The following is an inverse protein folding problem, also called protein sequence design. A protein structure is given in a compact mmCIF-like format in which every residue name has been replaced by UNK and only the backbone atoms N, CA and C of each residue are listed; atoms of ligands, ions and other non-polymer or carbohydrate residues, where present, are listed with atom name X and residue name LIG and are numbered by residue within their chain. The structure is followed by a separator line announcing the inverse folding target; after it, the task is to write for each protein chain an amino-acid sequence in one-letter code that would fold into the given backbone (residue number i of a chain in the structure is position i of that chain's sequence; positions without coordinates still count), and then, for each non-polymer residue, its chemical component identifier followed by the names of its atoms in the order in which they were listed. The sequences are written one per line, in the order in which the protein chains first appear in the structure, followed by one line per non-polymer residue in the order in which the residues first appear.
data_IF_679053010983
#
_entry.id   IF_679053010983
#
_cell.length_a   1.000
_cell.length_b   1.000
_cell.length_c   1.000
_cell.angle_alpha   90.00
_cell.angle_beta   90.00
_cell.angle_gamma   90.00
#
_symmetry.space_group_name_H-M   'P 1'
#
loop_
_entity.id
_entity.type
_entity.pdbx_description
1 polymer ?
#
# COMPACT_ATOMS: atom_id res chain seq x y z
N UNK A 1 -47.42 -80.23 -17.42
CA UNK A 1 -47.06 -79.48 -18.39
C UNK A 1 -47.69 -77.95 -18.45
N UNK A 2 -48.72 -77.66 -16.97
CA UNK A 2 -49.07 -76.35 -16.51
C UNK A 2 -48.03 -75.18 -15.71
N UNK A 3 -47.61 -76.13 -14.60
CA UNK A 3 -46.51 -76.22 -13.74
C UNK A 3 -45.21 -75.36 -14.18
N UNK A 4 -44.65 -76.01 -15.29
CA UNK A 4 -43.81 -75.84 -15.94
C UNK A 4 -43.08 -74.28 -16.55
N UNK A 5 -44.38 -73.83 -17.29
CA UNK A 5 -45.38 -72.44 -17.85
C UNK A 5 -45.18 -71.86 -16.78
N UNK A 6 -45.62 -71.70 -15.43
CA UNK A 6 -45.45 -70.45 -14.37
C UNK A 6 -44.40 -70.51 -14.72
N UNK A 7 -43.31 -71.79 -13.80
CA UNK A 7 -42.20 -71.51 -13.56
C UNK A 7 -41.19 -70.23 -14.54
N UNK A 8 -41.33 -70.66 -16.06
CA UNK A 8 -41.07 -70.05 -16.63
C UNK A 8 -41.13 -68.10 -17.05
N UNK A 9 -42.65 -68.26 -16.91
CA UNK A 9 -42.65 -66.88 -16.79
C UNK A 9 -42.33 -66.06 -15.41
N UNK A 10 -42.21 -66.86 -14.48
CA UNK A 10 -41.93 -66.14 -12.94
C UNK A 10 -40.90 -66.18 -13.03
N UNK A 11 -39.23 -66.76 -13.86
CA UNK A 11 -37.96 -66.50 -14.11
C UNK A 11 -37.91 -65.54 -14.70
N UNK A 12 -39.10 -65.53 -15.87
CA UNK A 12 -38.81 -63.68 -17.06
C UNK A 12 -39.31 -62.01 -16.14
N UNK A 13 -39.84 -62.64 -15.40
CA UNK A 13 -40.52 -61.11 -14.65
C UNK A 13 -39.45 -61.00 -13.33
N UNK A 14 -38.61 -61.82 -13.02
CA UNK A 14 -37.63 -62.16 -12.40
C UNK A 14 -36.06 -61.18 -13.04
N UNK A 15 -36.20 -61.91 -14.09
CA UNK A 15 -34.75 -61.23 -14.66
C UNK A 15 -35.30 -59.48 -15.62
N UNK A 16 -36.40 -59.66 -15.52
CA UNK A 16 -36.97 -58.02 -15.93
C UNK A 16 -36.87 -57.28 -14.96
N UNK A 17 -36.72 -57.36 -13.87
CA UNK A 17 -36.31 -56.50 -12.89
C UNK A 17 -35.11 -56.76 -12.35
N UNK A 18 -34.43 -57.32 -12.37
CA UNK A 18 -32.83 -57.34 -11.69
C UNK A 18 -32.46 -56.49 -13.36
N UNK A 19 -32.50 -56.68 -14.32
CA UNK A 19 -32.15 -55.86 -16.00
C UNK A 19 -32.53 -54.83 -15.27
N UNK A 20 -33.83 -54.07 -14.88
CA UNK A 20 -34.31 -52.71 -14.43
C UNK A 20 -33.63 -52.17 -13.54
N UNK A 21 -32.88 -53.04 -12.60
CA UNK A 21 -32.30 -52.74 -11.52
C UNK A 21 -30.99 -52.39 -11.49
N UNK A 22 -29.90 -53.20 -12.64
CA UNK A 22 -28.74 -53.07 -13.12
C UNK A 22 -28.60 -51.61 -14.01
N UNK A 23 -29.91 -51.79 -14.31
CA UNK A 23 -29.79 -50.20 -15.19
C UNK A 23 -29.95 -49.09 -14.40
N UNK A 24 -30.63 -49.09 -13.45
CA UNK A 24 -30.54 -47.82 -12.19
C UNK A 24 -29.68 -47.90 -11.53
N UNK A 25 -28.73 -48.98 -11.38
CA UNK A 25 -27.25 -48.90 -11.01
C UNK A 25 -25.96 -48.68 -11.48
N UNK A 26 -25.90 -49.05 -13.41
CA UNK A 26 -25.62 -48.38 -14.06
C UNK A 26 -25.65 -46.55 -13.88
N UNK A 27 -26.34 -46.48 -14.55
CA UNK A 27 -26.68 -44.75 -14.29
C UNK A 27 -26.59 -44.01 -13.00
N UNK A 28 -26.68 -44.65 -11.93
CA UNK A 28 -25.99 -44.17 -10.60
C UNK A 28 -24.46 -44.06 -10.48
N UNK A 29 -24.10 -45.10 -11.11
CA UNK A 29 -22.66 -45.24 -11.11
C UNK A 29 -21.64 -44.69 -12.48
N UNK A 30 -22.40 -44.54 -13.34
CA UNK A 30 -22.09 -43.02 -14.29
C UNK A 30 -22.26 -41.60 -13.81
N UNK A 31 -22.86 -41.46 -12.86
CA UNK A 31 -23.26 -40.14 -12.37
C UNK A 31 -22.11 -39.86 -11.40
N UNK A 32 -22.19 -41.05 -10.21
CA UNK A 32 -21.19 -40.58 -9.88
C UNK A 32 -19.37 -40.62 -10.32
N UNK A 33 -19.32 -41.22 -11.14
CA UNK A 33 -18.21 -41.58 -12.11
C UNK A 33 -17.87 -39.75 -12.80
N UNK A 34 -18.77 -39.47 -13.06
CA UNK A 34 -18.83 -38.27 -13.46
C UNK A 34 -18.74 -36.91 -12.65
N UNK A 35 -19.32 -37.17 -10.97
CA UNK A 35 -19.11 -36.45 -10.41
C UNK A 35 -17.78 -36.21 -9.79
N UNK A 36 -17.38 -37.63 -9.54
CA UNK A 36 -15.82 -37.48 -9.15
C UNK A 36 -14.58 -37.39 -10.07
N UNK A 37 -14.97 -37.16 -11.47
CA UNK A 37 -14.10 -37.12 -12.29
C UNK A 37 -14.04 -35.34 -12.05
N UNK A 38 -15.29 -34.87 -12.53
CA UNK A 38 -15.49 -33.34 -11.51
C UNK A 38 -14.67 -33.12 -10.61
N UNK A 39 -14.80 -33.67 -9.70
CA UNK A 39 -14.19 -33.07 -8.34
C UNK A 39 -12.43 -33.42 -8.13
N UNK A 40 -11.70 -34.63 -9.09
CA UNK A 40 -10.45 -34.97 -9.27
C UNK A 40 -9.76 -33.50 -10.26
N UNK A 41 -10.73 -33.19 -11.18
CA UNK A 41 -10.47 -31.98 -12.29
C UNK A 41 -10.18 -30.60 -11.25
N UNK A 42 -11.00 -30.30 -10.26
CA UNK A 42 -11.40 -29.14 -9.52
C UNK A 42 -10.22 -29.02 -8.50
N UNK A 43 -9.49 -30.54 -7.93
CA UNK A 43 -8.46 -30.25 -7.25
C UNK A 43 -7.50 -30.40 -8.06
N UNK A 44 -7.13 -30.73 -8.87
CA UNK A 44 -5.90 -30.49 -9.77
C UNK A 44 -5.58 -28.99 -10.73
N UNK A 45 -7.01 -28.60 -10.71
CA UNK A 45 -6.69 -26.88 -10.59
C UNK A 45 -6.35 -26.32 -8.91
N UNK A 46 -7.07 -26.46 -8.41
CA UNK A 46 -6.55 -26.48 -7.04
C UNK A 46 -5.22 -26.15 -6.52
N UNK A 47 -4.53 -27.60 -7.17
CA UNK A 47 -2.83 -28.00 -6.41
C UNK A 47 -2.06 -27.07 -7.71
N UNK A 48 -2.55 -26.86 -9.05
CA UNK A 48 -1.86 -26.12 -10.05
C UNK A 48 -1.34 -24.52 -9.13
N UNK A 49 -2.65 -23.62 -8.62
CA UNK A 49 -2.68 -23.06 -8.17
C UNK A 49 -1.84 -22.89 -6.38
N UNK A 50 -0.96 -23.97 -6.15
CA UNK A 50 -0.47 -24.14 -5.45
C UNK A 50 1.30 -24.03 -5.57
N UNK A 51 1.89 -24.02 -6.51
CA UNK A 51 3.04 -24.08 -7.11
C UNK A 51 3.48 -22.86 -7.46
N UNK A 52 3.32 -21.83 -6.80
CA UNK A 52 4.13 -20.45 -6.50
C UNK A 52 5.33 -19.87 -6.48
N UNK A 53 5.75 -18.82 -6.49
CA UNK A 53 7.26 -18.83 -6.05
C UNK A 53 7.88 -18.86 -4.82
N UNK A 54 8.80 -19.41 -3.92
CA UNK A 54 8.97 -19.95 -2.55
C UNK A 54 8.91 -18.70 -1.81
N UNK A 55 8.13 -17.95 -1.66
CA UNK A 55 7.75 -16.93 -0.38
C UNK A 55 6.35 -16.82 -0.10
N UNK A 56 6.75 -17.17 1.84
CA UNK A 56 5.94 -17.34 2.87
C UNK A 56 4.50 -16.28 2.68
N UNK A 57 3.56 -15.47 1.41
CA UNK A 57 2.72 -14.72 1.52
C UNK A 57 1.65 -15.50 2.83
N UNK A 58 1.35 -14.56 3.67
CA UNK A 58 0.60 -14.98 4.39
C UNK A 58 -0.78 -14.57 3.47
N UNK A 59 -1.40 -15.27 2.65
CA UNK A 59 -2.52 -15.53 2.20
C UNK A 59 -3.60 -15.08 3.64
N UNK A 60 -3.99 -14.35 3.91
CA UNK A 60 -5.07 -13.65 4.82
C UNK A 60 -6.81 -13.94 3.96
N UNK A 61 -6.93 -15.13 4.73
CA UNK A 61 -8.59 -15.46 4.06
C UNK A 61 -9.09 -14.55 3.28
N UNK A 62 -9.40 -14.09 2.26
CA UNK A 62 -9.87 -13.53 1.78
C UNK A 62 -11.75 -13.38 1.01
N UNK A 63 -11.76 -15.11 1.74
CA UNK A 63 -12.97 -15.37 1.25
C UNK A 63 -14.01 -14.72 2.66
N UNK A 64 -13.51 -14.32 3.53
CA UNK A 64 -14.31 -13.75 4.53
C UNK A 64 -14.99 -12.41 4.66
N UNK A 65 -14.28 -11.40 4.50
CA UNK A 65 -14.06 -9.94 4.31
C UNK A 65 -14.30 -9.12 3.17
N UNK A 66 -14.86 -10.00 2.09
CA UNK A 66 -15.30 -9.17 0.85
C UNK A 66 -16.82 -9.19 0.67
N UNK A 67 -17.03 -7.61 0.54
CA UNK A 67 -18.42 -7.33 0.54
C UNK A 67 -19.37 -8.28 -0.53
N UNK A 68 -20.35 -8.35 0.11
CA UNK A 68 -21.64 -8.73 -1.50
C UNK A 68 -20.97 -7.99 -3.05
N UNK A 69 -20.79 -7.05 -3.34
CA UNK A 69 -20.61 -6.08 -3.75
C UNK A 69 -19.16 -6.26 -4.89
N UNK A 70 -18.11 -6.56 -3.65
CA UNK A 70 -17.23 -7.35 -4.16
C UNK A 70 -17.01 -8.63 -4.49
N UNK A 71 -17.80 -9.29 -4.27
CA UNK A 71 -17.82 -11.11 -4.80
C UNK A 71 -18.29 -10.72 -6.29
N UNK A 72 -19.36 -9.82 -6.09
CA UNK A 72 -20.17 -9.85 -7.89
C UNK A 72 -19.05 -9.41 -8.23
N UNK A 73 -18.64 -8.40 -8.31
CA UNK A 73 -17.06 -7.67 -9.21
C UNK A 73 -15.87 -8.84 -9.56
N UNK A 74 -15.94 -10.02 -8.82
CA UNK A 74 -14.95 -11.00 -8.97
C UNK A 74 -15.79 -12.35 -9.49
N UNK A 75 -16.66 -12.40 -10.12
CA UNK A 75 -17.95 -13.28 -10.56
C UNK A 75 -16.76 -13.28 -12.41
N UNK A 76 -16.42 -14.43 -12.40
CA UNK A 76 -15.94 -14.41 -13.31
C UNK A 76 -17.00 -14.39 -15.17
N UNK A 77 -16.60 -14.00 -16.01
CA UNK A 77 -17.23 -13.80 -17.37
C UNK A 77 -18.46 -14.82 -17.45
N UNK A 78 -18.03 -16.25 -17.12
CA UNK A 78 -18.85 -17.44 -17.28
C UNK A 78 -19.70 -17.60 -16.54
N UNK A 79 -19.75 -17.43 -15.31
CA UNK A 79 -21.00 -16.72 -14.00
C UNK A 79 -21.91 -16.13 -14.80
N UNK A 80 -21.19 -14.45 -14.93
CA UNK A 80 -22.07 -13.71 -15.59
C UNK A 80 -22.88 -13.74 -16.56
N UNK A 81 -22.25 -14.52 -17.93
CA UNK A 81 -23.06 -15.13 -18.56
C UNK A 81 -24.40 -16.52 -18.24
N UNK A 82 -23.83 -17.18 -17.04
CA UNK A 82 -24.82 -18.35 -16.68
C UNK A 82 -26.32 -17.49 -15.99
N UNK A 83 -25.32 -16.60 -14.80
CA UNK A 83 -26.74 -15.93 -14.38
C UNK A 83 -27.15 -14.94 -15.12
N UNK A 84 -26.96 -14.54 -16.41
CA UNK A 84 -27.81 -13.63 -17.24
C UNK A 84 -28.83 -15.08 -18.06
N UNK A 85 -28.17 -16.20 -18.95
CA UNK A 85 -29.22 -16.99 -19.12
C UNK A 85 -30.29 -17.27 -18.38
N UNK A 86 -30.25 -17.71 -17.09
CA UNK A 86 -31.06 -17.94 -15.90
C UNK A 86 -31.94 -16.86 -15.57
N UNK A 87 -31.48 -15.57 -15.44
CA UNK A 87 -32.37 -14.58 -15.88
C UNK A 87 -33.17 -14.48 -16.86
N UNK A 88 -32.91 -14.75 -17.96
CA UNK A 88 -33.46 -14.32 -19.13
C UNK A 88 -34.96 -15.88 -19.75
N UNK A 89 -34.24 -17.06 -18.97
CA UNK A 89 -35.30 -17.77 -18.93
C UNK A 89 -36.36 -17.96 -18.12
N UNK A 90 -36.31 -16.97 -16.81
CA UNK A 90 -37.15 -16.64 -15.61
C UNK A 90 -37.85 -15.46 -16.60
N UNK A 91 -37.47 -14.40 -17.24
CA UNK A 91 -38.04 -13.59 -18.04
C UNK A 91 -38.67 -13.55 -18.90
N UNK A 92 -38.15 -14.45 -19.51
CA UNK A 92 -38.48 -14.49 -21.13
C UNK A 92 -38.94 -16.20 -21.14
N UNK A 93 -40.41 -16.41 -20.36
CA UNK A 93 -41.23 -18.11 -20.58
C UNK A 93 -41.06 -18.61 -21.88
N UNK A 94 -40.88 -19.60 -22.20
CA UNK A 94 -41.29 -20.41 -23.25
C UNK A 94 -43.03 -19.99 -24.22
N UNK A 95 -43.18 -19.45 -25.18
CA UNK A 95 -44.37 -19.60 -25.95
C UNK A 95 -45.20 -20.93 -26.07
N UNK A 96 -46.13 -21.18 -24.74
CA UNK A 96 -46.90 -22.49 -25.47
C UNK A 96 -48.50 -21.99 -26.07
N UNK A 97 -47.67 -22.18 -27.23
CA UNK A 97 -49.42 -22.02 -28.41
C UNK A 97 -49.66 -23.02 -28.79
N UNK A 98 -49.48 -24.54 -28.38
CA UNK A 98 -50.09 -25.53 -29.20
C UNK A 98 -51.50 -25.89 -28.04
N UNK A 99 -52.36 -25.99 -29.16
CA UNK A 99 -53.52 -26.16 -29.05
C UNK A 99 -54.78 -24.82 -28.20
N UNK A 100 -53.87 -23.61 -28.85
CA UNK A 100 -55.15 -22.26 -28.28
C UNK A 100 -56.06 -22.42 -29.71
N UNK A 101 -57.05 -21.48 -29.06
CA UNK A 101 -58.04 -21.16 -30.02
C UNK A 101 -57.43 -19.98 -30.30
N UNK A 102 -58.24 -19.59 -31.58
CA UNK A 102 -58.26 -18.46 -32.71
C UNK A 102 -58.04 -17.20 -31.85
N UNK A 103 -59.20 -16.51 -31.30
CA UNK A 103 -59.36 -16.03 -30.12
C UNK A 103 -58.28 -15.38 -28.60
N UNK A 104 -58.02 -17.14 -28.45
CA UNK A 104 -57.04 -16.81 -27.36
C UNK A 104 -55.24 -16.30 -27.69
N UNK A 105 -55.27 -17.01 -29.06
CA UNK A 105 -54.01 -16.69 -30.16
C UNK A 105 -53.85 -14.92 -29.63
N UNK A 106 -54.94 -14.58 -30.20
CA UNK A 106 -55.17 -12.39 -30.41
C UNK A 106 -54.77 -12.56 -29.41
N UNK A 107 -55.67 -12.70 -28.17
CA UNK A 107 -55.07 -12.06 -26.72
C UNK A 107 -53.75 -12.61 -26.25
N UNK A 108 -53.28 -13.70 -26.56
CA UNK A 108 -51.69 -13.62 -26.27
C UNK A 108 -50.93 -12.13 -27.12
N UNK A 109 -50.87 -12.11 -27.93
CA UNK A 109 -50.60 -11.25 -29.75
C UNK A 109 -50.38 -10.19 -28.72
N UNK A 110 -52.12 -9.74 -28.32
CA UNK A 110 -51.94 -8.03 -27.20
C UNK A 110 -50.75 -7.88 -26.38
N UNK A 111 -51.23 -9.25 -25.30
CA UNK A 111 -50.38 -9.45 -24.19
C UNK A 111 -48.67 -9.12 -24.40
N UNK A 112 -48.61 -10.01 -25.34
CA UNK A 112 -46.83 -10.32 -25.99
C UNK A 112 -46.59 -8.54 -25.94
N UNK A 113 -47.77 -8.22 -27.11
CA UNK A 113 -47.17 -6.77 -27.19
C UNK A 113 -47.25 -5.28 -26.10
N UNK A 114 -48.38 -5.69 -25.40
CA UNK A 114 -47.78 -4.92 -24.15
C UNK A 114 -46.87 -4.61 -23.30
N UNK A 115 -46.48 -6.08 -23.25
CA UNK A 115 -44.87 -6.68 -22.63
C UNK A 115 -43.83 -5.85 -23.69
N UNK A 116 -43.87 -6.32 -24.81
CA UNK A 116 -42.67 -5.39 -25.15
C UNK A 116 -42.22 -4.07 -25.42
N UNK A 117 -44.03 -3.30 -25.42
CA UNK A 117 -43.71 -1.83 -25.29
C UNK A 117 -43.22 -1.68 -23.65
N UNK A 118 -43.60 -2.14 -22.83
CA UNK A 118 -43.16 -2.03 -21.35
C UNK A 118 -41.68 -2.12 -21.08
N UNK A 119 -41.15 -3.33 -21.90
CA UNK A 119 -39.76 -3.75 -22.04
C UNK A 119 -38.99 -2.56 -22.48
N UNK A 120 -39.30 -1.92 -23.85
CA UNK A 120 -38.49 -1.04 -24.67
C UNK A 120 -38.77 0.30 -23.33
N UNK A 121 -39.60 0.54 -22.82
CA UNK A 121 -39.51 1.71 -22.00
C UNK A 121 -38.77 1.22 -20.87
N UNK A 122 -38.77 0.38 -20.57
CA UNK A 122 -37.82 0.50 -19.47
C UNK A 122 -36.04 0.41 -19.72
N UNK A 123 -35.92 -0.34 -21.08
CA UNK A 123 -34.49 -0.51 -21.40
C UNK A 123 -34.17 1.07 -21.67
N UNK A 124 -35.11 2.05 -22.50
CA UNK A 124 -34.96 3.37 -22.83
C UNK A 124 -33.61 4.15 -21.04
N UNK A 125 -35.08 4.05 -20.02
CA UNK A 125 -34.62 4.29 -18.27
C UNK A 125 -33.11 3.88 -18.26
N UNK A 126 -33.15 2.50 -18.41
CA UNK A 126 -31.52 2.00 -18.38
C UNK A 126 -30.66 2.45 -19.25
N UNK A 127 -30.87 1.93 -19.81
CA UNK A 127 -29.81 3.49 -21.09
C UNK A 127 -29.73 4.75 -20.74
N UNK A 128 -30.71 5.49 -20.49
CA UNK A 128 -29.92 6.64 -20.34
C UNK A 128 -29.42 7.18 -18.41
N UNK A 129 -30.10 6.01 -17.81
CA UNK A 129 -29.20 5.85 -16.46
C UNK A 129 -27.76 5.91 -16.65
N UNK A 130 -27.36 5.22 -17.37
CA UNK A 130 -26.11 3.90 -18.29
C UNK A 130 -25.47 5.71 -18.71
N UNK A 131 -26.05 5.81 -19.33
CA UNK A 131 -25.22 7.57 -20.04
C UNK A 131 -24.62 7.85 -19.21
N UNK A 132 -25.27 8.51 -18.07
CA UNK A 132 -25.63 9.62 -17.08
C UNK A 132 -24.52 8.80 -16.34
N UNK A 133 -24.20 7.62 -15.81
CA UNK A 133 -23.19 7.27 -15.00
C UNK A 133 -22.27 7.14 -15.66
N UNK A 134 -21.83 6.62 -17.04
CA UNK A 134 -21.08 6.95 -18.27
C UNK A 134 -19.78 8.29 -17.83
N UNK A 135 -21.04 9.18 -18.17
CA UNK A 135 -20.46 10.67 -18.17
C UNK A 135 -20.20 11.13 -16.67
N UNK A 136 -21.02 10.61 -15.48
CA UNK A 136 -20.02 11.16 -13.95
C UNK A 136 -19.14 10.37 -13.79
N UNK A 137 -18.79 8.76 -14.81
CA UNK A 137 -17.65 8.44 -14.46
C UNK A 137 -16.01 8.52 -15.18
N UNK A 138 -16.57 9.20 -16.51
CA UNK A 138 -15.60 10.08 -17.30
C UNK A 138 -15.07 11.35 -16.41
N UNK A 139 -16.06 12.50 -15.86
CA UNK A 139 -16.03 13.76 -15.13
C UNK A 139 -15.14 12.89 -14.16
N UNK A 140 -15.42 12.18 -12.88
CA UNK A 140 -14.42 11.65 -11.86
C UNK A 140 -12.93 11.51 -12.37
N UNK A 141 -13.31 10.40 -13.19
CA UNK A 141 -11.41 10.29 -13.96
C UNK A 141 -10.58 11.76 -14.53
N UNK A 142 -11.40 12.52 -15.16
CA UNK A 142 -10.60 13.73 -15.71
C UNK A 142 -10.33 14.48 -14.20
N UNK A 143 -11.35 14.74 -13.29
CA UNK A 143 -10.93 15.43 -11.74
C UNK A 143 -9.94 14.64 -11.34
N UNK A 144 -10.16 13.17 -11.01
CA UNK A 144 -8.60 12.47 -10.95
C UNK A 144 -7.29 12.62 -11.51
N UNK A 145 -7.22 12.90 -12.62
CA UNK A 145 -6.26 12.90 -13.79
C UNK A 145 -5.48 14.34 -13.25
N UNK A 146 -6.54 15.83 -13.08
CA UNK A 146 -5.89 16.85 -12.79
C UNK A 146 -5.56 17.21 -11.56
N UNK A 147 -5.63 16.17 -10.18
CA UNK A 147 -5.71 16.05 -8.81
C UNK A 147 -3.75 15.80 -9.27
N UNK A 148 -3.71 14.34 -10.27
CA UNK A 148 -2.74 13.63 -9.63
C UNK A 148 -1.49 14.47 -10.77
N UNK A 149 -1.89 16.11 -12.00
CA UNK A 149 -0.85 16.50 -12.34
C UNK A 149 -0.54 17.65 -11.47
N UNK A 150 -1.48 18.27 -10.59
CA UNK A 150 -1.28 19.32 -9.38
C UNK A 150 -0.61 18.68 -8.40
N UNK A 151 -0.46 17.16 -8.02
CA UNK A 151 0.32 16.94 -7.21
C UNK A 151 1.69 16.48 -7.91
N UNK A 152 1.87 16.02 -9.09
CA UNK A 152 3.19 15.75 -9.42
C UNK A 152 3.82 17.21 -9.46
N UNK A 153 2.92 18.18 -10.46
CA UNK A 153 3.45 19.43 -10.14
C UNK A 153 4.14 19.72 -8.90
N UNK A 154 3.29 19.83 -7.60
CA UNK A 154 3.96 20.32 -6.37
C UNK A 154 5.10 18.98 -6.10
N UNK A 155 5.39 18.73 -6.29
CA UNK A 155 6.53 17.50 -6.63
C UNK A 155 8.01 17.73 -7.17
N UNK A 156 7.54 18.54 -8.27
CA UNK A 156 8.26 18.89 -8.93
C UNK A 156 8.80 17.64 -10.38
N UNK A 157 7.38 16.84 -9.87
CA UNK A 157 7.40 15.62 -11.52
C UNK A 157 6.97 16.46 -12.48
N UNK A 158 7.24 15.69 -13.72
CA UNK A 158 6.50 16.19 -15.02
C UNK A 158 5.30 15.72 -14.75
N UNK A 159 4.64 16.52 -14.88
CA UNK A 159 2.59 16.62 -15.04
C UNK A 159 2.21 14.99 -15.03
N UNK A 160 2.91 14.43 -16.07
CA UNK A 160 1.83 13.16 -16.53
C UNK A 160 3.06 12.02 -15.84
N UNK A 161 4.05 12.56 -14.87
CA UNK A 161 4.89 11.66 -13.94
C UNK A 161 3.57 10.26 -13.26
N UNK A 162 2.67 11.02 -12.65
CA UNK A 162 1.51 10.42 -11.69
C UNK A 162 0.51 9.59 -12.90
N UNK A 163 0.56 9.78 -13.61
CA UNK A 163 -1.06 9.64 -14.55
C UNK A 163 -0.93 8.24 -15.41
N UNK A 164 0.76 8.05 -15.03
CA UNK A 164 1.33 6.86 -15.86
C UNK A 164 0.85 5.85 -15.16
N UNK A 165 0.81 4.77 -16.19
CA UNK A 165 0.38 2.56 -15.58
C UNK A 165 1.57 2.17 -14.52
N UNK A 166 2.51 3.03 -14.39
CA UNK A 166 4.16 2.51 -13.76
C UNK A 166 3.68 4.32 -12.60
N UNK A 167 4.61 4.16 -11.46
CA UNK A 167 4.97 5.01 -10.77
C UNK A 167 6.43 5.86 -11.31
N UNK A 168 6.09 6.90 -10.67
CA UNK A 168 6.96 7.64 -11.68
C UNK A 168 8.79 7.46 -11.04
N UNK A 169 9.34 6.89 -11.76
CA UNK A 169 10.98 6.80 -11.86
C UNK A 169 11.31 7.81 -10.89
N UNK A 170 11.90 7.50 -9.84
CA UNK A 170 12.87 8.32 -8.55
C UNK A 170 14.07 7.93 -9.71
N UNK A 171 14.85 9.43 -9.66
CA UNK A 171 16.26 9.86 -9.88
C UNK A 171 16.76 9.56 -8.81
N UNK A 172 17.97 8.72 -8.62
CA UNK A 172 18.62 8.11 -7.13
C UNK A 172 19.95 8.86 -7.43
N UNK A 173 20.34 9.74 -8.65
CA UNK A 173 21.12 10.88 -8.94
C UNK A 173 20.55 12.00 -9.26
N UNK A 174 21.25 13.22 -8.65
CA UNK A 174 20.72 14.58 -9.38
C UNK A 174 21.71 14.85 -10.57
N UNK A 175 20.75 15.37 -11.51
CA UNK A 175 21.47 15.99 -12.69
C UNK A 175 22.97 16.80 -12.14
N UNK A 176 22.83 17.63 -11.16
CA UNK A 176 24.10 18.06 -10.83
C UNK A 176 25.06 17.83 -10.21
N UNK A 177 24.85 16.07 -9.36
CA UNK A 177 26.15 15.41 -9.36
C UNK A 177 27.06 14.80 -9.80
N UNK A 178 26.41 15.17 -11.38
CA UNK A 178 27.35 14.44 -12.65
C UNK A 178 28.21 15.77 -13.19
N UNK A 179 28.71 17.15 -12.06
CA UNK A 179 29.37 18.11 -12.36
C UNK A 179 30.86 17.43 -12.44
N UNK A 180 31.35 17.26 -13.30
CA UNK A 180 32.90 17.24 -13.46
C UNK A 180 33.52 18.63 -12.51
N UNK A 181 34.44 17.78 -11.19
CA UNK A 181 35.18 18.72 -10.81
C UNK A 181 35.77 19.75 -11.39
N UNK A 182 35.65 21.66 -11.53
CA UNK A 182 36.19 22.33 -12.41
C UNK A 182 37.50 22.52 -11.82
N UNK A 183 37.79 22.40 -10.51
CA UNK A 183 39.22 22.36 -9.89
C UNK A 183 40.42 21.51 -10.59
N UNK A 184 41.29 22.27 -10.33
CA UNK A 184 42.96 22.05 -10.94
C UNK A 184 43.38 20.66 -9.87
N UNK A 185 43.85 20.09 -11.04
CA UNK A 185 44.48 18.79 -10.74
C UNK A 185 44.98 19.24 -8.99
N UNK A 186 45.75 19.96 -8.91
CA UNK A 186 46.96 20.36 -7.99
C UNK A 186 45.73 20.84 -6.57
N UNK A 187 44.49 21.51 -6.61
CA UNK A 187 43.73 22.19 -6.02
C UNK A 187 43.03 20.82 -5.54
N UNK A 188 42.84 19.77 -6.14
CA UNK A 188 41.95 18.28 -5.92
C UNK A 188 43.17 17.73 -4.93
N UNK A 189 44.56 17.57 -5.42
CA UNK A 189 45.31 16.70 -4.57
C UNK A 189 45.34 17.08 -3.31
N UNK A 190 45.56 18.62 -3.00
CA UNK A 190 45.85 19.54 -1.75
C UNK A 190 44.15 19.28 -1.24
N UNK A 191 43.40 19.39 -1.68
CA UNK A 191 41.82 18.61 -1.20
C UNK A 191 42.03 17.60 -0.57
N UNK A 192 42.68 16.40 -1.38
CA UNK A 192 42.60 15.14 -0.62
C UNK A 192 44.13 14.82 0.06
N UNK A 193 45.13 15.49 -0.07
CA UNK A 193 46.16 15.87 1.20
C UNK A 193 45.50 16.38 2.70
N UNK A 194 44.56 16.24 3.11
CA UNK A 194 44.66 16.93 4.48
C UNK A 194 43.82 18.18 4.22
N UNK A 195 44.09 19.07 3.23
CA UNK A 195 42.88 20.17 3.10
C UNK A 195 41.55 20.55 3.05
N UNK A 196 40.69 18.99 2.79
CA UNK A 196 39.38 18.97 3.56
C UNK A 196 39.32 18.80 4.61
N UNK A 197 40.19 18.28 5.21
CA UNK A 197 39.69 18.57 6.63
C UNK A 197 39.87 19.99 7.66
N UNK A 198 41.22 20.30 7.12
CA UNK A 198 41.15 21.94 7.30
C UNK A 198 39.79 23.19 6.80
N UNK A 199 39.44 22.64 5.82
CA UNK A 199 38.28 22.88 5.69
C UNK A 199 36.85 22.59 6.36
N UNK A 200 36.85 21.56 6.46
CA UNK A 200 35.68 21.22 7.82
C UNK A 200 36.37 21.50 9.02
N UNK A 201 37.19 21.58 8.86
CA UNK A 201 37.57 21.96 10.84
C UNK A 201 37.02 23.48 10.85
N UNK A 202 37.50 24.42 10.27
CA UNK A 202 37.11 25.89 9.20
C UNK A 202 35.62 25.88 9.14
N UNK A 203 35.35 25.47 8.37
CA UNK A 203 33.76 25.25 8.40
C UNK A 203 33.09 25.71 9.90
N UNK A 204 33.66 24.16 10.66
CA UNK A 204 33.01 24.21 12.07
C UNK A 204 33.12 24.75 13.04
N UNK A 205 34.39 25.67 13.05
CA UNK A 205 35.19 26.74 14.36
C UNK A 205 34.27 27.90 13.81
N UNK A 206 33.81 28.35 12.58
CA UNK A 206 33.14 29.19 11.50
C UNK A 206 31.57 29.04 12.24
N UNK A 207 31.04 27.81 12.11
CA UNK A 207 29.39 27.66 12.80
C UNK A 207 29.69 27.99 14.43
N UNK A 208 30.37 27.79 15.10
CA UNK A 208 30.91 27.67 16.46
C UNK A 208 31.00 29.13 16.78
N UNK A 209 31.53 29.63 16.33
CA UNK A 209 31.84 31.26 17.01
C UNK A 209 30.54 31.61 16.41
N UNK A 210 29.38 31.83 14.94
CA UNK A 210 28.56 32.02 14.86
C UNK A 210 27.74 31.72 15.96
N UNK A 211 27.48 30.46 16.66
CA UNK A 211 26.64 30.18 17.27
C UNK A 211 26.64 30.49 19.02
N UNK A 212 28.52 30.94 19.00
CA UNK A 212 28.62 31.77 20.20
C UNK A 212 28.20 32.92 20.76
N UNK A 213 28.68 33.47 19.18
CA UNK A 213 27.99 35.03 19.08
C UNK A 213 27.00 35.33 19.49
N UNK A 214 25.83 34.88 18.78
CA UNK A 214 24.40 34.37 18.69
C UNK A 214 24.05 34.17 20.67
N UNK A 215 24.73 33.51 21.25
CA UNK A 215 24.44 32.15 22.41
C UNK A 215 24.66 33.98 23.13
N UNK A 216 25.91 34.77 23.02
CA UNK A 216 26.46 36.08 23.74
C UNK A 216 25.06 37.22 23.72
N UNK A 217 25.02 37.43 22.53
CA UNK A 217 23.94 38.40 22.54
C UNK A 217 22.23 38.20 22.71
N UNK A 218 21.77 36.71 23.05
CA UNK A 218 20.61 36.23 24.37
C UNK A 218 20.74 37.05 25.28
N UNK A 219 19.38 37.67 25.34
CA UNK A 219 19.14 38.47 27.23
C UNK A 219 19.33 36.98 27.85
N UNK A 220 20.18 37.51 28.72
CA UNK A 220 20.43 36.17 30.31
C UNK A 220 19.28 36.21 31.14
N UNK A 221 18.33 35.47 30.60
CA UNK A 221 16.87 35.42 31.29
C UNK A 221 17.42 35.18 32.86
N UNK A 222 17.50 35.65 33.87
CA UNK A 222 17.52 35.29 34.99
C UNK A 222 16.48 34.40 35.33
N UNK A 223 17.13 33.47 36.08
CA UNK A 223 16.09 32.09 36.55
C UNK A 223 14.87 32.48 37.16
N UNK A 224 13.71 31.88 37.07
CA UNK A 224 13.03 32.61 38.09
C UNK A 224 13.34 32.38 39.84
N UNK A 225 13.21 33.61 40.18
CA UNK A 225 13.75 33.56 41.40
C UNK A 225 12.94 32.73 42.52
N UNK A 226 13.68 31.10 42.86
CA UNK A 226 13.01 30.30 43.27
C UNK A 226 12.32 30.70 44.65
N UNK A 227 10.65 30.89 44.79
CA UNK A 227 10.40 31.18 46.01
C UNK A 227 9.72 30.35 46.98
N UNK A 228 10.61 29.44 47.49
CA UNK A 228 9.97 28.65 47.79
C UNK A 228 10.93 28.33 49.05
N UNK A 229 11.01 27.47 50.19
CA UNK A 229 12.02 27.29 50.93
C UNK A 229 12.56 26.12 50.55
N UNK A 230 13.85 25.85 50.46
CA UNK A 230 14.61 24.70 49.69
C UNK A 230 13.73 23.57 51.00
N UNK A 231 13.30 22.47 50.15
CA UNK A 231 13.42 21.18 50.37
C UNK A 231 14.20 20.83 51.35
N UNK A 232 13.85 20.62 52.83
CA UNK A 232 15.13 20.06 53.86
C UNK A 232 15.47 21.30 55.05
N UNK A 233 14.96 23.08 55.06
CA UNK A 233 15.28 23.61 56.30
C UNK A 233 14.31 23.50 57.61
N UNK A 234 14.85 22.95 58.03
CA UNK A 234 13.96 23.12 59.96
C UNK A 234 13.73 24.06 60.45
N UNK A 235 12.77 24.34 61.23
CA UNK A 235 12.32 25.67 61.75
C UNK A 235 13.46 25.87 62.84
N UNK A 236 14.34 26.41 62.68
CA UNK A 236 15.20 27.47 63.87
C UNK A 236 16.90 27.46 62.72
N UNK A 237 16.94 27.22 61.38
CA UNK A 237 18.53 27.99 60.73
C UNK A 237 17.73 29.51 60.18
N UNK A 238 19.58 30.22 60.78
CA UNK A 238 19.53 31.95 60.87
C UNK A 238 18.80 32.20 59.00
N UNK A 239 18.23 33.23 59.16
CA UNK A 239 17.58 33.77 58.14
C UNK A 239 18.99 34.42 56.99
N UNK A 240 18.72 33.60 56.12
CA UNK A 240 20.18 34.05 54.99
C UNK A 240 19.53 35.39 54.47
N UNK A 241 20.20 36.43 54.62
CA UNK A 241 20.04 38.23 55.11
C UNK A 241 19.39 38.61 53.61
N UNK A 242 18.04 39.17 53.60
CA UNK A 242 17.60 39.76 52.42
C UNK A 242 17.30 40.56 52.92
N UNK A 243 18.08 41.88 52.75
CA UNK A 243 17.50 43.27 53.13
C UNK A 243 18.60 44.28 52.59
N UNK A 244 18.30 45.31 51.69
CA UNK A 244 18.89 46.47 50.81
C UNK A 244 20.01 46.85 50.14
N UNK A 245 19.68 46.81 48.99
CA UNK A 245 19.94 47.94 47.90
C UNK A 245 19.19 48.36 46.86
N UNK A 246 17.46 48.63 47.20
CA UNK A 246 17.02 49.33 46.31
C UNK A 246 17.70 51.19 45.60
N UNK A 247 18.05 51.25 45.06
CA UNK A 247 18.10 52.48 44.37
C UNK A 247 18.79 53.20 44.40
N UNK A 248 20.16 53.11 43.83
CA UNK A 248 20.78 54.22 42.35
C UNK A 248 22.11 54.12 42.10
N UNK A 249 21.56 53.93 40.65
CA UNK A 249 22.23 54.76 39.46
C UNK A 249 23.98 54.70 39.46
N UNK A 250 25.21 54.59 39.05
CA UNK A 250 25.89 55.33 38.31
C UNK A 250 27.24 54.54 38.53
N UNK A 251 28.31 54.44 38.00
CA UNK A 251 29.75 54.00 37.72
C UNK A 251 29.87 52.45 37.51
N UNK A 252 30.65 51.99 36.44
CA UNK A 252 31.68 52.19 35.71
C UNK A 252 32.50 51.51 37.13
N UNK A 253 33.69 50.84 36.30
CA UNK A 253 34.99 49.80 37.07
C UNK A 253 34.77 48.41 37.39
N UNK A 254 35.73 47.76 36.41
CA UNK A 254 36.30 46.53 37.22
C UNK A 254 35.90 45.57 38.17
N UNK A 255 35.95 44.09 37.74
CA UNK A 255 36.20 43.20 39.29
C UNK A 255 36.69 42.16 38.26
N UNK A 256 38.31 41.74 38.35
CA UNK A 256 39.52 41.04 37.92
C UNK A 256 38.75 39.61 37.58
N UNK A 257 39.28 39.42 36.08
CA UNK A 257 39.17 37.69 35.88
C UNK A 257 40.16 37.18 36.83
N UNK A 258 39.86 35.83 37.16
CA UNK A 258 40.83 35.10 37.93
C UNK A 258 42.16 34.92 36.98
N UNK A 259 43.11 35.29 37.25
CA UNK A 259 44.30 34.35 36.52
C UNK A 259 44.10 32.99 36.78
N UNK A 260 44.44 32.30 35.85
CA UNK A 260 44.55 30.43 35.63
C UNK A 260 46.21 30.41 35.10
N UNK A 261 47.00 30.02 36.27
CA UNK A 261 48.69 29.86 35.88
C UNK A 261 48.76 28.70 34.90
N UNK A 262 49.76 28.95 33.87
CA UNK A 262 49.85 27.65 33.24
C UNK A 262 50.95 26.90 33.62
N UNK A 263 50.38 25.26 33.71
CA UNK A 263 51.43 24.38 34.84
C UNK A 263 52.32 23.91 34.01
N UNK A 264 53.54 23.76 33.49
CA UNK A 264 55.09 23.94 32.65
C UNK A 264 54.77 22.52 31.74
N UNK A 265 54.86 22.59 30.52
CA UNK A 265 55.66 21.45 29.96
C UNK A 265 56.42 21.17 30.09
N UNK A 266 57.04 19.80 30.66
CA UNK A 266 58.45 19.15 30.74
C UNK A 266 59.18 19.12 29.33
N UNK A 267 59.96 19.46 28.37
CA UNK A 267 60.41 19.21 27.32
C UNK A 267 61.75 18.32 27.67
N UNK A 268 61.17 16.36 27.62
CA UNK A 268 62.90 16.24 27.15
C UNK A 268 62.94 15.77 25.58
N UNK A 269 63.76 16.79 25.13
CA UNK A 269 64.04 16.56 23.96
C UNK A 269 65.68 15.43 23.88
N UNK A 270 65.69 15.40 22.67
CA UNK A 270 66.59 14.23 21.97
C UNK A 270 67.62 12.94 22.64
N UNK A 271 67.46 11.91 21.81
CA UNK A 271 68.89 11.25 21.56
C UNK A 271 68.18 10.42 20.35
N UNK A 272 69.37 10.35 19.24
CA UNK A 272 69.40 9.97 18.05
C UNK A 272 69.95 8.39 17.80
N UNK A 273 70.10 7.96 16.36
CA UNK A 273 70.31 6.69 15.62
C UNK A 273 69.45 5.88 15.36
N UNK A 274 69.98 5.53 14.34
CA UNK A 274 70.50 5.50 12.93
C UNK A 274 69.82 4.94 11.51
N UNK A 275 70.22 5.26 10.40
CA UNK A 275 71.22 4.28 9.14
C UNK A 275 69.76 3.70 8.83
N UNK A 276 69.44 3.70 7.01
CA UNK A 276 70.46 4.09 6.12
C UNK A 276 69.52 3.72 4.53
N UNK A 277 69.69 5.25 3.99
CA UNK A 277 69.80 4.69 2.64
C UNK A 277 70.41 4.12 1.87
N UNK A 278 70.85 3.20 1.20
CA UNK A 278 71.11 2.91 -0.14
C UNK A 278 70.98 2.25 -0.97
N UNK A 279 70.66 3.28 -2.22
CA UNK A 279 70.72 3.08 -3.42
C UNK A 279 71.06 1.26 -4.35
N UNK A 280 70.57 1.65 -5.32
CA UNK A 280 70.70 1.40 -6.64
C UNK A 280 70.25 -0.07 -7.38
N UNK A 281 69.37 -0.62 -7.94
CA UNK A 281 69.24 -0.53 -9.36
C UNK A 281 67.99 -1.27 -9.72
#
# INVERSE_FOLDING_TARGET
MAERKRQEEERKIREAEEKKQQEMEEKRRRLEEAEKKRQTMMQAMNQSSKRGPNFTITKKDLGSDMTPAQLERNKTKEQLEEEKRISLSIRIKPLAIDNLSLEKLKEKAVELWECIVKLETEKYDLEERQKRQDYDLKELKERQKQQLRHKALKKGLDPEALTGKYPPKIQVASKYERRVDTRSYDDKKKLFEGGLDEFNKELSEKQWKEKISQFQQRQKAKLPKWFGERPGKKAGDPESPEGEEDNKQTGDDDIEEPNFEPEEADEEDEEEEEVEEEEEE
#
